data_IF_106993903167
#
_entry.id   IF_106993903167
#
_cell.length_a   1.000
_cell.length_b   1.000
_cell.length_c   1.000
_cell.angle_alpha   90.00
_cell.angle_beta   90.00
_cell.angle_gamma   90.00
#
_symmetry.space_group_name_H-M   'P 1'
#
loop_
_entity.id
_entity.type
_entity.pdbx_description
1 polymer ?
2 non-polymer ?
3 non-polymer ?
4 non-polymer ?
5 water ?
#
# COMPACT_ATOMS: atom_id res chain seq x y z
N UNK A 21 -14.38 -26.40 4.94
CA UNK A 21 -13.07 -26.78 5.47
C UNK A 21 -12.01 -26.74 4.34
N UNK A 22 -10.92 -25.99 4.56
CA UNK A 22 -9.75 -25.96 3.67
C UNK A 22 -8.52 -26.15 4.56
N UNK A 23 -7.61 -27.11 4.22
CA UNK A 23 -6.37 -27.37 4.96
C UNK A 23 -6.57 -27.42 6.49
N UNK A 24 -7.57 -28.18 6.93
CA UNK A 24 -7.79 -28.44 8.34
C UNK A 24 -8.72 -27.50 9.08
N UNK A 25 -8.90 -26.24 8.57
CA UNK A 25 -9.67 -25.23 9.30
C UNK A 25 -11.00 -24.87 8.59
N UNK A 26 -12.00 -24.39 9.34
CA UNK A 26 -13.27 -23.99 8.74
C UNK A 26 -13.06 -22.81 7.80
N UNK A 27 -13.73 -22.87 6.68
CA UNK A 27 -13.74 -21.80 5.72
C UNK A 27 -15.17 -21.75 5.22
N UNK A 28 -16.00 -21.07 5.99
CA UNK A 28 -17.43 -21.25 5.99
C UNK A 28 -18.15 -20.13 5.22
N UNK A 29 -18.26 -20.30 3.90
CA UNK A 29 -18.69 -19.20 3.03
C UNK A 29 -20.10 -19.43 2.47
N UNK A 30 -20.92 -20.20 3.22
CA UNK A 30 -22.32 -20.44 2.92
C UNK A 30 -22.46 -21.24 1.66
N UNK A 31 -23.70 -21.48 1.19
CA UNK A 31 -23.85 -22.13 -0.11
C UNK A 31 -23.58 -21.20 -1.29
N UNK A 32 -23.57 -19.85 -1.11
CA UNK A 32 -23.36 -18.97 -2.28
C UNK A 32 -22.02 -19.25 -2.95
N UNK A 33 -20.98 -19.50 -2.16
CA UNK A 33 -19.62 -19.70 -2.64
C UNK A 33 -19.17 -21.13 -2.44
N UNK A 34 -18.86 -21.81 -3.52
CA UNK A 34 -18.51 -23.23 -3.49
C UNK A 34 -17.17 -23.50 -4.21
N UNK A 35 -16.70 -24.76 -4.22
CA UNK A 35 -15.56 -25.16 -5.05
C UNK A 35 -14.31 -24.36 -4.69
N UNK A 36 -13.93 -24.40 -3.41
CA UNK A 36 -12.83 -23.60 -2.91
C UNK A 36 -11.49 -24.15 -3.33
N UNK A 37 -10.53 -23.27 -3.67
CA UNK A 37 -9.13 -23.63 -3.80
C UNK A 37 -8.32 -22.68 -2.92
N UNK A 38 -7.37 -23.23 -2.18
CA UNK A 38 -6.40 -22.42 -1.45
C UNK A 38 -5.58 -21.56 -2.42
N UNK A 39 -5.47 -20.26 -2.13
CA UNK A 39 -4.56 -19.37 -2.85
C UNK A 39 -3.30 -19.21 -2.00
N UNK A 40 -3.46 -18.88 -0.73
CA UNK A 40 -2.32 -18.72 0.17
C UNK A 40 -2.69 -18.07 1.49
N UNK A 41 -1.67 -17.74 2.26
CA UNK A 41 -1.79 -17.11 3.55
C UNK A 41 -1.33 -15.67 3.36
N UNK A 42 -2.15 -14.74 3.79
CA UNK A 42 -1.81 -13.33 3.77
C UNK A 42 -1.68 -12.77 5.16
N UNK A 43 -1.56 -11.43 5.24
CA UNK A 43 -1.41 -10.74 6.52
C UNK A 43 -2.66 -10.80 7.44
N UNK A 44 -3.81 -11.36 6.96
CA UNK A 44 -5.02 -11.55 7.80
C UNK A 44 -5.26 -13.05 8.14
N UNK A 45 -4.89 -13.94 7.23
CA UNK A 45 -5.07 -15.37 7.41
C UNK A 45 -5.24 -16.07 6.08
N UNK A 46 -6.17 -17.03 6.00
CA UNK A 46 -6.34 -17.83 4.80
C UNK A 46 -7.09 -17.08 3.67
N UNK A 47 -6.60 -17.22 2.43
CA UNK A 47 -7.18 -16.64 1.24
C UNK A 47 -7.47 -17.81 0.25
N UNK A 48 -8.71 -17.90 -0.27
CA UNK A 48 -9.16 -18.93 -1.21
C UNK A 48 -9.84 -18.30 -2.40
N UNK A 49 -9.84 -18.98 -3.56
CA UNK A 49 -10.82 -18.69 -4.60
C UNK A 49 -12.05 -19.55 -4.33
N UNK A 50 -13.16 -19.13 -4.87
CA UNK A 50 -14.43 -19.86 -4.77
C UNK A 50 -15.31 -19.48 -5.96
N UNK A 51 -16.22 -20.37 -6.37
CA UNK A 51 -17.20 -20.06 -7.37
C UNK A 51 -18.40 -19.36 -6.73
N UNK A 52 -18.71 -18.15 -7.22
CA UNK A 52 -19.85 -17.39 -6.76
C UNK A 52 -21.06 -17.85 -7.56
N UNK A 53 -21.99 -18.55 -6.91
CA UNK A 53 -23.13 -19.13 -7.60
C UNK A 53 -24.14 -18.09 -8.06
N UNK A 54 -24.12 -16.86 -7.53
CA UNK A 54 -25.06 -15.81 -7.95
C UNK A 54 -24.54 -15.13 -9.24
N UNK A 55 -23.29 -14.58 -9.21
CA UNK A 55 -22.71 -13.86 -10.35
C UNK A 55 -22.00 -14.78 -11.36
N UNK A 56 -21.85 -16.08 -11.06
CA UNK A 56 -21.35 -17.08 -11.99
C UNK A 56 -19.88 -16.87 -12.39
N UNK A 57 -19.10 -16.32 -11.47
CA UNK A 57 -17.68 -16.08 -11.66
C UNK A 57 -16.94 -16.60 -10.42
N UNK A 58 -15.66 -16.93 -10.58
CA UNK A 58 -14.83 -17.16 -9.42
C UNK A 58 -14.44 -15.81 -8.80
N UNK A 59 -14.36 -15.80 -7.44
CA UNK A 59 -14.07 -14.68 -6.58
C UNK A 59 -12.93 -15.08 -5.62
N UNK A 60 -12.35 -14.09 -4.96
CA UNK A 60 -11.38 -14.29 -3.91
C UNK A 60 -12.10 -14.05 -2.58
N UNK A 61 -11.75 -14.84 -1.57
CA UNK A 61 -12.31 -14.69 -0.23
C UNK A 61 -11.22 -14.80 0.76
N UNK A 62 -11.08 -13.79 1.64
CA UNK A 62 -10.13 -13.88 2.74
C UNK A 62 -10.89 -13.99 4.06
N UNK A 63 -10.44 -14.92 4.90
CA UNK A 63 -10.97 -15.22 6.22
C UNK A 63 -10.20 -14.43 7.25
N UNK A 64 -10.90 -13.65 8.07
CA UNK A 64 -10.33 -12.81 9.09
C UNK A 64 -10.92 -13.27 10.44
N UNK A 65 -10.08 -13.35 11.46
CA UNK A 65 -10.41 -13.82 12.79
C UNK A 65 -9.79 -12.83 13.79
N UNK A 66 -10.33 -11.61 13.87
CA UNK A 66 -9.66 -10.53 14.66
C UNK A 66 -10.12 -10.31 16.10
N UNK A 67 -11.16 -10.98 16.60
CA UNK A 67 -11.95 -10.37 17.70
C UNK A 67 -11.30 -10.46 19.09
N UNK A 68 -10.33 -11.33 19.24
CA UNK A 68 -9.60 -11.45 20.51
C UNK A 68 -8.58 -10.31 20.72
N UNK A 69 -8.22 -9.57 19.64
CA UNK A 69 -7.18 -8.56 19.72
C UNK A 69 -7.65 -7.19 19.21
N UNK A 70 -7.42 -6.18 20.03
CA UNK A 70 -7.89 -4.82 19.77
C UNK A 70 -7.21 -4.29 18.49
N UNK A 71 -5.93 -4.68 18.25
CA UNK A 71 -5.19 -4.15 17.09
C UNK A 71 -5.73 -4.77 15.82
N UNK A 72 -6.03 -6.08 15.84
CA UNK A 72 -6.56 -6.73 14.66
C UNK A 72 -7.99 -6.26 14.39
N UNK A 73 -8.78 -6.02 15.44
CA UNK A 73 -10.07 -5.33 15.29
C UNK A 73 -9.95 -3.98 14.62
N UNK A 74 -8.96 -3.16 15.08
CA UNK A 74 -8.70 -1.84 14.52
C UNK A 74 -8.44 -1.94 13.00
N UNK A 75 -7.55 -2.83 12.60
CA UNK A 75 -7.12 -2.94 11.21
C UNK A 75 -8.22 -3.47 10.31
N UNK A 76 -8.94 -4.52 10.80
CA UNK A 76 -10.09 -5.04 10.08
C UNK A 76 -11.16 -3.97 9.91
N UNK A 77 -11.46 -3.19 10.95
CA UNK A 77 -12.45 -2.12 10.84
C UNK A 77 -12.02 -1.02 9.88
N UNK A 78 -10.77 -0.59 9.98
CA UNK A 78 -10.21 0.44 9.07
C UNK A 78 -10.41 0.06 7.63
N UNK A 79 -10.01 -1.17 7.30
CA UNK A 79 -10.09 -1.64 5.94
C UNK A 79 -11.49 -1.67 5.43
N UNK A 80 -12.41 -2.26 6.22
CA UNK A 80 -13.80 -2.39 5.79
C UNK A 80 -14.38 -1.04 5.57
N UNK A 81 -14.18 -0.12 6.52
CA UNK A 81 -14.73 1.24 6.38
C UNK A 81 -14.20 1.97 5.13
N UNK A 82 -12.89 1.90 4.92
CA UNK A 82 -12.29 2.55 3.76
C UNK A 82 -12.82 1.94 2.44
N UNK A 83 -12.74 0.61 2.26
CA UNK A 83 -13.06 -0.03 1.01
C UNK A 83 -14.53 0.00 0.65
N UNK A 84 -15.43 0.03 1.64
CA UNK A 84 -16.85 0.27 1.35
C UNK A 84 -17.14 1.70 0.88
N UNK A 85 -16.33 2.67 1.29
CA UNK A 85 -16.50 4.08 0.92
C UNK A 85 -15.88 4.34 -0.44
N UNK A 86 -14.74 3.69 -0.74
CA UNK A 86 -14.04 3.93 -1.98
C UNK A 86 -14.69 3.20 -3.12
N UNK A 87 -14.70 3.84 -4.30
CA UNK A 87 -15.06 3.16 -5.52
C UNK A 87 -14.14 3.67 -6.63
N UNK A 88 -13.23 2.81 -7.08
CA UNK A 88 -12.24 3.20 -8.06
C UNK A 88 -11.72 2.00 -8.77
N UNK A 89 -11.48 2.13 -10.07
CA UNK A 89 -11.04 0.99 -10.90
C UNK A 89 -9.68 0.38 -10.47
N UNK A 90 -8.80 1.18 -9.84
CA UNK A 90 -7.49 0.72 -9.40
C UNK A 90 -7.41 0.50 -7.89
N UNK A 91 -8.55 0.32 -7.22
CA UNK A 91 -8.62 -0.02 -5.82
C UNK A 91 -9.55 -1.21 -5.69
N UNK A 92 -9.07 -2.25 -5.02
CA UNK A 92 -9.85 -3.47 -4.85
C UNK A 92 -11.19 -3.12 -4.12
N UNK A 93 -12.29 -3.63 -4.61
CA UNK A 93 -13.57 -3.42 -3.91
C UNK A 93 -13.83 -4.47 -2.85
N UNK A 94 -14.85 -4.28 -2.05
CA UNK A 94 -15.47 -5.38 -1.33
C UNK A 94 -16.78 -5.70 -2.03
N UNK A 95 -16.92 -6.92 -2.52
CA UNK A 95 -18.10 -7.43 -3.21
C UNK A 95 -19.16 -7.94 -2.24
N UNK A 96 -18.72 -8.48 -1.11
CA UNK A 96 -19.62 -9.11 -0.16
C UNK A 96 -18.87 -9.32 1.14
N UNK A 97 -19.58 -9.41 2.28
CA UNK A 97 -18.94 -9.75 3.53
C UNK A 97 -19.81 -10.77 4.20
N UNK A 98 -19.21 -11.88 4.65
CA UNK A 98 -19.95 -12.99 5.25
C UNK A 98 -19.57 -13.06 6.69
N UNK A 99 -20.59 -13.04 7.55
CA UNK A 99 -20.40 -13.31 8.93
C UNK A 99 -21.70 -13.86 9.55
N UNK A 100 -21.59 -14.35 10.76
CA UNK A 100 -22.73 -14.88 11.48
C UNK A 100 -23.83 -13.81 11.71
N UNK A 101 -25.12 -14.21 11.87
CA UNK A 101 -26.19 -13.20 11.95
C UNK A 101 -26.26 -12.40 13.23
N UNK A 102 -25.55 -12.81 14.26
CA UNK A 102 -25.54 -12.15 15.56
C UNK A 102 -24.14 -11.91 16.02
N UNK A 103 -23.96 -10.86 16.82
CA UNK A 103 -22.65 -10.55 17.44
C UNK A 103 -22.12 -11.72 18.24
N UNK A 104 -22.99 -12.39 18.99
CA UNK A 104 -22.57 -13.48 19.87
C UNK A 104 -21.97 -14.65 19.06
N UNK A 105 -22.55 -14.95 17.93
CA UNK A 105 -22.11 -16.06 17.07
C UNK A 105 -20.99 -15.65 16.12
N UNK A 106 -20.70 -14.36 15.96
CA UNK A 106 -19.70 -13.90 15.01
C UNK A 106 -18.30 -14.13 15.58
N UNK A 107 -17.53 -15.04 14.95
CA UNK A 107 -16.12 -15.28 15.31
C UNK A 107 -15.17 -14.91 14.16
N UNK A 108 -15.58 -15.12 12.95
CA UNK A 108 -14.79 -14.80 11.75
C UNK A 108 -15.58 -13.89 10.86
N UNK A 109 -14.89 -13.17 9.98
CA UNK A 109 -15.47 -12.35 8.94
C UNK A 109 -14.79 -12.77 7.62
N UNK A 110 -15.56 -13.02 6.56
CA UNK A 110 -14.99 -13.32 5.22
C UNK A 110 -15.29 -12.15 4.30
N UNK A 111 -14.25 -11.63 3.64
CA UNK A 111 -14.41 -10.51 2.70
C UNK A 111 -14.22 -11.06 1.32
N UNK A 112 -15.17 -10.80 0.44
CA UNK A 112 -15.22 -11.33 -0.91
C UNK A 112 -14.78 -10.18 -1.82
N UNK A 113 -13.84 -10.48 -2.71
CA UNK A 113 -13.30 -9.49 -3.63
C UNK A 113 -13.12 -10.09 -4.99
N UNK A 114 -12.99 -9.23 -6.02
CA UNK A 114 -12.68 -9.70 -7.37
C UNK A 114 -11.47 -10.62 -7.38
N UNK A 115 -11.54 -11.67 -8.17
CA UNK A 115 -10.44 -12.60 -8.29
C UNK A 115 -9.44 -11.97 -9.26
N UNK A 116 -8.18 -11.95 -8.87
CA UNK A 116 -7.10 -11.36 -9.72
C UNK A 116 -6.03 -12.45 -9.86
N UNK A 117 -5.58 -12.75 -11.10
CA UNK A 117 -4.61 -13.82 -11.42
C UNK A 117 -3.38 -13.82 -10.52
N UNK A 118 -2.82 -12.64 -10.19
CA UNK A 118 -1.54 -12.60 -9.48
C UNK A 118 -1.36 -11.26 -8.73
N UNK A 119 -0.17 -11.05 -8.17
CA UNK A 119 0.20 -9.77 -7.61
C UNK A 119 1.59 -9.41 -8.11
N UNK A 120 1.99 -8.16 -7.89
CA UNK A 120 3.27 -7.68 -8.45
C UNK A 120 4.47 -8.34 -7.76
N UNK A 121 4.32 -8.76 -6.50
CA UNK A 121 5.38 -9.52 -5.79
C UNK A 121 5.66 -10.84 -6.53
N UNK A 122 4.65 -11.64 -6.71
CA UNK A 122 4.75 -12.94 -7.45
C UNK A 122 5.24 -12.69 -8.86
N UNK A 123 4.72 -11.64 -9.51
CA UNK A 123 5.08 -11.38 -10.90
C UNK A 123 6.56 -11.04 -11.02
N UNK A 124 7.10 -10.17 -10.15
CA UNK A 124 8.50 -9.78 -10.22
C UNK A 124 9.47 -10.90 -9.84
N UNK A 125 9.00 -11.92 -9.09
CA UNK A 125 9.84 -13.08 -8.79
C UNK A 125 10.26 -13.80 -10.07
N UNK A 126 9.39 -13.86 -11.11
CA UNK A 126 9.72 -14.66 -12.31
C UNK A 126 9.62 -13.98 -13.67
N UNK A 127 9.04 -12.77 -13.79
CA UNK A 127 8.81 -12.17 -15.09
C UNK A 127 9.55 -10.83 -15.26
N UNK A 128 10.29 -10.71 -16.34
CA UNK A 128 10.80 -9.42 -16.81
C UNK A 128 9.60 -8.59 -17.35
N UNK A 129 9.56 -7.32 -16.99
CA UNK A 129 8.53 -6.41 -17.48
C UNK A 129 9.09 -5.61 -18.61
N UNK A 130 8.32 -5.49 -19.70
CA UNK A 130 8.69 -4.54 -20.75
C UNK A 130 8.52 -3.11 -20.21
N UNK A 131 9.19 -2.15 -20.84
CA UNK A 131 8.94 -0.74 -20.50
C UNK A 131 7.45 -0.35 -20.61
N UNK A 132 6.68 -0.87 -21.58
CA UNK A 132 5.28 -0.52 -21.70
C UNK A 132 4.47 -1.08 -20.50
N UNK A 133 4.83 -2.30 -20.03
CA UNK A 133 4.20 -2.83 -18.81
C UNK A 133 4.56 -1.98 -17.57
N UNK A 134 5.79 -1.57 -17.39
CA UNK A 134 6.22 -0.75 -16.21
C UNK A 134 5.43 0.57 -16.25
N UNK A 135 5.40 1.19 -17.41
CA UNK A 135 4.66 2.43 -17.64
C UNK A 135 3.16 2.31 -17.27
N UNK A 136 2.48 1.29 -17.83
CA UNK A 136 1.07 1.00 -17.52
C UNK A 136 0.80 0.66 -16.04
N UNK A 137 1.64 -0.21 -15.44
CA UNK A 137 1.53 -0.49 -14.01
C UNK A 137 1.71 0.77 -13.17
N UNK A 138 2.76 1.55 -13.44
CA UNK A 138 3.01 2.76 -12.66
C UNK A 138 1.87 3.76 -12.82
N UNK A 139 1.34 3.92 -14.05
CA UNK A 139 0.19 4.80 -14.27
C UNK A 139 -0.99 4.41 -13.39
N UNK A 140 -1.33 3.11 -13.36
CA UNK A 140 -2.47 2.64 -12.58
C UNK A 140 -2.26 2.81 -11.09
N UNK A 141 -1.05 2.53 -10.60
CA UNK A 141 -0.70 2.78 -9.19
C UNK A 141 -0.95 4.25 -8.84
N UNK A 142 -0.41 5.18 -9.62
CA UNK A 142 -0.60 6.61 -9.31
C UNK A 142 -2.04 7.07 -9.47
N UNK A 143 -2.77 6.47 -10.40
CA UNK A 143 -4.17 6.86 -10.64
C UNK A 143 -5.00 6.44 -9.43
N UNK A 144 -4.79 5.22 -8.94
CA UNK A 144 -5.42 4.78 -7.70
C UNK A 144 -4.98 5.63 -6.51
N UNK A 145 -3.70 5.89 -6.42
CA UNK A 145 -3.17 6.71 -5.29
C UNK A 145 -3.71 8.11 -5.31
N UNK A 146 -3.92 8.68 -6.49
CA UNK A 146 -4.55 10.01 -6.59
C UNK A 146 -5.90 10.05 -5.86
N UNK A 147 -6.72 9.04 -6.11
CA UNK A 147 -8.03 8.94 -5.48
C UNK A 147 -7.87 8.79 -3.96
N UNK A 148 -6.97 7.88 -3.53
CA UNK A 148 -6.74 7.66 -2.10
C UNK A 148 -6.35 8.99 -1.42
N UNK A 149 -5.33 9.66 -1.95
CA UNK A 149 -4.85 10.94 -1.42
C UNK A 149 -5.90 12.04 -1.44
N UNK A 150 -6.72 12.07 -2.48
CA UNK A 150 -7.81 13.05 -2.60
C UNK A 150 -8.88 12.86 -1.48
N UNK A 151 -8.95 11.65 -0.90
CA UNK A 151 -9.83 11.37 0.21
C UNK A 151 -9.17 11.70 1.57
N UNK A 152 -7.99 12.33 1.57
CA UNK A 152 -7.14 12.62 2.72
C UNK A 152 -6.69 11.40 3.45
N UNK A 153 -6.56 10.25 2.73
CA UNK A 153 -6.11 8.99 3.29
C UNK A 153 -4.71 8.68 2.77
N UNK A 154 -3.91 8.05 3.64
CA UNK A 154 -2.58 7.50 3.37
C UNK A 154 -2.65 6.01 3.43
N UNK A 155 -2.15 5.30 2.41
CA UNK A 155 -2.20 3.87 2.39
C UNK A 155 -1.19 3.31 3.45
N UNK A 156 0.06 3.81 3.40
CA UNK A 156 1.10 3.55 4.40
C UNK A 156 1.65 2.13 4.38
N UNK A 157 1.31 1.31 3.36
CA UNK A 157 2.00 0.04 3.18
C UNK A 157 2.00 -0.42 1.75
N UNK A 158 2.29 0.50 0.86
CA UNK A 158 2.36 0.21 -0.56
C UNK A 158 3.63 -0.62 -0.79
N UNK A 159 3.45 -1.73 -1.50
CA UNK A 159 4.49 -2.70 -1.80
C UNK A 159 3.98 -3.64 -2.86
N UNK A 160 4.87 -4.38 -3.56
CA UNK A 160 4.41 -5.25 -4.63
C UNK A 160 3.30 -6.21 -4.28
N UNK A 161 3.34 -6.83 -3.07
CA UNK A 161 2.31 -7.83 -2.69
C UNK A 161 0.92 -7.17 -2.46
N UNK A 162 0.85 -5.85 -2.31
CA UNK A 162 -0.41 -5.11 -2.20
C UNK A 162 -0.92 -4.51 -3.50
N UNK A 163 -0.41 -5.01 -4.64
CA UNK A 163 -0.82 -4.60 -5.95
C UNK A 163 -1.23 -5.85 -6.69
N UNK A 164 -2.52 -6.02 -6.84
CA UNK A 164 -3.10 -7.18 -7.51
C UNK A 164 -3.19 -6.94 -9.02
N UNK A 165 -2.98 -7.99 -9.81
CA UNK A 165 -2.98 -7.88 -11.25
C UNK A 165 -3.78 -9.02 -11.85
N UNK A 166 -4.60 -8.71 -12.80
CA UNK A 166 -5.34 -9.73 -13.56
C UNK A 166 -4.65 -10.11 -14.87
N UNK A 167 -5.30 -10.98 -15.69
CA UNK A 167 -4.65 -11.53 -16.87
C UNK A 167 -4.46 -10.50 -17.99
N UNK A 168 -5.21 -9.38 -17.96
CA UNK A 168 -5.03 -8.27 -18.90
C UNK A 168 -4.27 -7.09 -18.26
N UNK A 169 -3.55 -7.36 -17.18
CA UNK A 169 -2.68 -6.38 -16.53
C UNK A 169 -3.42 -5.12 -15.95
N UNK A 170 -4.72 -5.24 -15.67
CA UNK A 170 -5.39 -4.29 -14.80
C UNK A 170 -4.82 -4.48 -13.37
N UNK A 171 -4.57 -3.36 -12.68
CA UNK A 171 -3.96 -3.30 -11.37
C UNK A 171 -4.92 -2.67 -10.38
N UNK A 172 -5.01 -3.28 -9.19
CA UNK A 172 -5.81 -2.85 -8.05
C UNK A 172 -5.03 -2.89 -6.75
N UNK A 173 -5.03 -1.76 -6.04
CA UNK A 173 -4.35 -1.60 -4.76
C UNK A 173 -5.19 -2.27 -3.73
N UNK A 174 -4.57 -3.07 -2.88
CA UNK A 174 -5.27 -3.67 -1.77
C UNK A 174 -4.59 -3.43 -0.42
N UNK A 175 -5.25 -3.89 0.65
CA UNK A 175 -4.89 -3.84 2.05
C UNK A 175 -4.85 -2.42 2.60
N UNK A 176 -5.97 -1.98 3.13
CA UNK A 176 -6.08 -0.68 3.76
C UNK A 176 -6.10 -0.77 5.30
N UNK A 177 -5.61 -1.88 5.84
CA UNK A 177 -5.57 -2.12 7.27
C UNK A 177 -4.60 -1.22 8.01
N UNK A 178 -3.57 -0.71 7.34
CA UNK A 178 -2.60 0.17 7.97
C UNK A 178 -2.77 1.66 7.56
N UNK A 179 -3.84 1.99 6.84
CA UNK A 179 -4.13 3.34 6.42
C UNK A 179 -4.48 4.30 7.55
N UNK A 180 -4.25 5.60 7.32
CA UNK A 180 -4.56 6.67 8.26
C UNK A 180 -5.08 7.86 7.47
N UNK A 181 -5.84 8.70 8.15
CA UNK A 181 -6.11 10.04 7.66
C UNK A 181 -4.86 10.90 7.80
N UNK A 182 -4.53 11.66 6.75
CA UNK A 182 -3.35 12.49 6.77
C UNK A 182 -3.46 13.55 7.85
N UNK A 183 -2.31 13.89 8.43
CA UNK A 183 -2.21 14.79 9.57
C UNK A 183 -0.82 15.39 9.58
N UNK A 184 -0.52 16.23 8.58
CA UNK A 184 0.81 16.81 8.50
C UNK A 184 1.27 17.68 9.67
N UNK A 185 0.35 18.36 10.36
CA UNK A 185 0.69 19.18 11.54
C UNK A 185 1.22 18.36 12.73
N UNK A 186 0.93 17.05 12.75
CA UNK A 186 1.37 16.17 13.82
C UNK A 186 2.35 15.07 13.31
N UNK A 187 3.04 15.31 12.22
CA UNK A 187 3.99 14.35 11.64
C UNK A 187 5.31 14.25 12.38
N UNK A 188 5.75 15.28 13.14
CA UNK A 188 7.15 15.30 13.63
C UNK A 188 7.27 14.44 14.86
N UNK A 189 8.41 13.73 14.92
CA UNK A 189 8.77 12.90 16.05
C UNK A 189 10.33 12.80 16.14
N UNK A 190 10.81 11.98 17.06
CA UNK A 190 12.22 11.76 17.22
C UNK A 190 12.81 10.65 16.39
N UNK A 191 14.08 10.47 16.68
CA UNK A 191 14.98 9.62 15.94
C UNK A 191 14.79 8.13 16.32
N UNK A 192 14.70 7.23 15.32
CA UNK A 192 14.67 5.77 15.51
C UNK A 192 13.49 5.30 16.37
N UNK A 193 12.36 5.96 16.21
CA UNK A 193 11.18 5.63 17.01
C UNK A 193 10.10 4.95 16.16
N UNK A 194 10.05 5.20 14.85
CA UNK A 194 8.81 4.95 14.09
C UNK A 194 8.92 3.73 13.25
N UNK A 195 7.75 3.11 13.02
CA UNK A 195 7.59 1.88 12.33
C UNK A 195 6.33 2.00 11.47
N UNK A 196 6.54 2.55 10.27
CA UNK A 196 5.51 2.72 9.27
C UNK A 196 5.96 1.94 8.07
N UNK A 197 5.01 1.33 7.33
CA UNK A 197 5.32 0.66 6.09
C UNK A 197 6.17 -0.65 6.33
N UNK A 198 6.36 -1.38 5.24
CA UNK A 198 7.20 -2.56 5.22
C UNK A 198 8.61 -2.01 4.94
N UNK A 199 9.64 -2.65 5.54
CA UNK A 199 10.96 -2.04 5.62
C UNK A 199 11.54 -1.54 4.31
N UNK A 200 11.55 -2.34 3.27
CA UNK A 200 12.19 -1.97 2.02
C UNK A 200 11.49 -0.76 1.37
N UNK A 201 10.24 -0.49 1.72
CA UNK A 201 9.42 0.55 1.06
C UNK A 201 9.20 1.81 1.96
N UNK A 202 9.94 1.89 3.05
CA UNK A 202 9.81 2.86 4.13
C UNK A 202 10.75 4.07 3.84
N UNK A 203 10.20 5.26 3.88
CA UNK A 203 10.90 6.48 3.47
C UNK A 203 11.95 6.78 4.54
N UNK A 204 13.05 7.46 4.16
CA UNK A 204 14.14 7.73 5.11
C UNK A 204 13.70 8.48 6.34
N UNK A 205 12.76 9.43 6.18
CA UNK A 205 12.30 10.23 7.27
C UNK A 205 11.60 9.45 8.39
N UNK A 206 11.07 8.27 8.10
CA UNK A 206 10.45 7.42 9.14
C UNK A 206 11.47 7.11 10.26
N UNK A 207 12.72 6.86 9.87
CA UNK A 207 13.78 6.52 10.83
C UNK A 207 14.37 7.80 11.49
N UNK A 208 14.07 8.99 10.97
CA UNK A 208 14.69 10.23 11.35
C UNK A 208 13.78 11.12 12.15
N UNK A 209 12.59 11.47 11.63
CA UNK A 209 11.74 12.46 12.32
C UNK A 209 10.27 12.46 11.95
N UNK A 210 9.75 11.40 11.32
CA UNK A 210 8.39 11.41 10.77
C UNK A 210 7.59 10.23 11.29
N UNK A 211 6.35 10.51 11.68
CA UNK A 211 5.34 9.50 12.02
C UNK A 211 4.64 8.89 10.81
N UNK A 212 4.92 9.34 9.59
CA UNK A 212 4.28 8.79 8.40
C UNK A 212 2.84 9.22 8.19
N UNK A 213 2.56 10.44 8.57
CA UNK A 213 1.22 11.05 8.49
C UNK A 213 1.10 12.04 7.31
N UNK A 214 2.04 12.04 6.34
CA UNK A 214 1.91 12.87 5.14
C UNK A 214 1.90 12.02 3.90
N UNK A 215 1.31 12.57 2.85
CA UNK A 215 1.14 11.89 1.54
C UNK A 215 2.46 11.46 0.91
N UNK A 216 3.51 12.22 1.17
CA UNK A 216 4.87 11.94 0.71
C UNK A 216 5.38 10.56 1.12
N UNK A 217 4.79 9.97 2.17
CA UNK A 217 5.24 8.65 2.63
C UNK A 217 4.89 7.59 1.55
N UNK A 218 3.72 7.73 0.95
CA UNK A 218 3.26 6.80 -0.09
C UNK A 218 4.03 6.99 -1.37
N UNK A 219 4.38 8.23 -1.72
CA UNK A 219 5.15 8.49 -2.94
C UNK A 219 6.53 7.81 -2.89
N UNK A 220 7.20 7.84 -1.73
CA UNK A 220 8.47 7.09 -1.56
C UNK A 220 8.26 5.62 -1.91
N UNK A 221 7.22 4.97 -1.33
CA UNK A 221 6.96 3.58 -1.55
C UNK A 221 6.77 3.30 -3.06
N UNK A 222 6.03 4.18 -3.73
CA UNK A 222 5.82 4.03 -5.17
C UNK A 222 7.15 4.09 -5.94
N UNK A 223 8.01 5.02 -5.56
CA UNK A 223 9.36 5.12 -6.09
C UNK A 223 10.14 3.81 -5.96
N UNK A 224 10.06 3.19 -4.77
CA UNK A 224 10.72 1.91 -4.53
C UNK A 224 10.16 0.81 -5.43
N UNK A 225 8.85 0.82 -5.63
CA UNK A 225 8.16 -0.14 -6.50
C UNK A 225 8.55 0.06 -7.96
N UNK A 226 8.63 1.32 -8.42
CA UNK A 226 9.11 1.62 -9.75
C UNK A 226 10.53 1.04 -9.98
N UNK A 227 11.47 1.34 -9.07
CA UNK A 227 12.83 0.82 -9.15
C UNK A 227 12.82 -0.72 -9.22
N UNK A 228 11.94 -1.37 -8.45
CA UNK A 228 11.90 -2.80 -8.38
C UNK A 228 11.35 -3.38 -9.69
N UNK A 229 10.41 -2.66 -10.36
CA UNK A 229 9.89 -3.03 -11.67
C UNK A 229 11.00 -2.95 -12.75
N UNK A 230 11.89 -2.01 -12.63
CA UNK A 230 13.00 -1.84 -13.57
C UNK A 230 14.03 -3.00 -13.55
N UNK A 231 14.31 -3.60 -12.41
CA UNK A 231 15.38 -4.61 -12.27
C UNK A 231 14.94 -5.94 -11.65
N UNK A 232 13.72 -6.06 -11.21
CA UNK A 232 13.23 -7.23 -10.48
C UNK A 232 13.92 -7.47 -9.15
N UNK A 233 14.57 -6.47 -8.58
CA UNK A 233 15.19 -6.62 -7.27
C UNK A 233 14.78 -5.41 -6.44
N UNK A 234 14.53 -5.56 -5.14
CA UNK A 234 14.28 -4.36 -4.30
C UNK A 234 15.48 -3.41 -4.33
N UNK A 235 15.24 -2.09 -4.43
CA UNK A 235 16.33 -1.13 -4.55
C UNK A 235 17.06 -0.89 -3.22
N UNK A 236 16.35 -0.97 -2.11
CA UNK A 236 16.91 -0.71 -0.79
C UNK A 236 16.61 -1.92 0.14
N UNK A 237 17.32 -3.03 -0.09
CA UNK A 237 17.01 -4.25 0.64
C UNK A 237 17.67 -4.34 2.01
N UNK A 238 17.25 -3.45 2.90
CA UNK A 238 17.67 -3.45 4.31
C UNK A 238 17.44 -4.81 4.96
N UNK A 239 18.44 -5.33 5.67
CA UNK A 239 18.33 -6.69 6.26
C UNK A 239 17.61 -6.71 7.60
N UNK A 240 17.41 -5.53 8.17
CA UNK A 240 16.70 -5.30 9.40
C UNK A 240 16.43 -3.77 9.52
N UNK A 241 15.67 -3.32 10.52
CA UNK A 241 15.15 -1.91 10.59
C UNK A 241 16.23 -0.82 10.49
N UNK A 242 17.30 -1.03 11.23
CA UNK A 242 18.43 -0.09 11.29
C UNK A 242 19.25 -0.06 9.96
N UNK A 243 19.30 -1.17 9.25
CA UNK A 243 20.06 -1.25 8.00
C UNK A 243 19.40 -0.43 6.87
N UNK A 244 18.09 -0.16 6.95
CA UNK A 244 17.34 0.42 5.83
C UNK A 244 17.92 1.77 5.39
N UNK A 245 18.22 2.64 6.37
CA UNK A 245 18.81 3.95 6.05
C UNK A 245 20.19 3.80 5.41
N UNK A 246 20.98 2.77 5.75
CA UNK A 246 22.29 2.53 5.08
C UNK A 246 22.09 2.34 3.56
N UNK A 247 21.09 1.55 3.18
CA UNK A 247 20.84 1.29 1.78
C UNK A 247 20.38 2.57 1.04
N UNK A 248 19.53 3.36 1.67
CA UNK A 248 18.96 4.57 1.04
C UNK A 248 20.09 5.57 0.77
N UNK A 249 20.87 5.87 1.81
CA UNK A 249 22.00 6.79 1.69
C UNK A 249 23.13 6.26 0.80
N UNK A 250 23.30 4.95 0.76
CA UNK A 250 24.23 4.29 -0.15
C UNK A 250 23.99 4.60 -1.62
N UNK A 251 22.72 4.87 -2.01
CA UNK A 251 22.35 5.24 -3.38
C UNK A 251 22.15 6.72 -3.55
N UNK A 252 21.33 7.34 -2.68
CA UNK A 252 21.08 8.79 -2.79
C UNK A 252 22.29 9.65 -2.44
N UNK A 253 23.22 9.13 -1.67
CA UNK A 253 24.36 9.88 -1.19
C UNK A 253 23.96 10.76 -0.03
N UNK A 254 24.93 11.55 0.43
CA UNK A 254 24.74 12.35 1.62
C UNK A 254 23.73 13.45 1.35
N UNK A 255 22.78 13.71 2.28
CA UNK A 255 21.89 14.86 2.07
C UNK A 255 22.59 16.19 2.14
N UNK A 256 22.05 17.13 1.39
CA UNK A 256 22.54 18.47 1.29
C UNK A 256 22.40 19.17 2.63
N UNK A 257 23.16 20.23 2.80
CA UNK A 257 22.95 21.15 3.93
C UNK A 257 21.47 21.60 4.09
N UNK A 258 20.80 22.03 3.00
CA UNK A 258 19.40 22.47 3.07
C UNK A 258 18.51 21.34 3.56
N UNK A 259 18.69 20.12 3.04
CA UNK A 259 17.86 19.00 3.45
C UNK A 259 18.12 18.58 4.91
N UNK A 260 19.36 18.69 5.33
CA UNK A 260 19.71 18.46 6.73
C UNK A 260 19.13 19.51 7.63
N UNK A 261 19.19 20.79 7.23
CA UNK A 261 18.60 21.86 8.03
C UNK A 261 17.12 21.69 8.26
N UNK A 262 16.42 20.97 7.37
CA UNK A 262 15.02 20.64 7.59
C UNK A 262 14.81 19.67 8.72
N UNK A 263 15.83 18.91 9.15
CA UNK A 263 15.69 17.97 10.25
C UNK A 263 16.13 18.72 11.53
N UNK A 264 15.18 19.22 12.27
CA UNK A 264 15.49 20.05 13.44
C UNK A 264 15.87 19.20 14.69
N UNK A 265 15.37 17.97 14.72
CA UNK A 265 15.69 17.06 15.79
C UNK A 265 17.18 16.75 15.84
N UNK A 266 17.85 16.99 16.99
CA UNK A 266 19.31 16.92 17.02
C UNK A 266 19.87 15.54 16.88
N UNK A 267 19.21 14.53 17.48
CA UNK A 267 19.71 13.15 17.39
C UNK A 267 19.74 12.73 15.91
N UNK A 268 18.68 13.00 15.19
CA UNK A 268 18.62 12.63 13.76
C UNK A 268 19.64 13.41 12.93
N UNK A 269 19.70 14.76 13.12
CA UNK A 269 20.65 15.60 12.41
C UNK A 269 22.10 15.21 12.67
N UNK A 270 22.46 15.00 13.94
CA UNK A 270 23.83 14.67 14.28
C UNK A 270 24.21 13.27 13.86
N UNK A 271 23.27 12.33 13.86
CA UNK A 271 23.52 11.03 13.22
C UNK A 271 23.95 11.22 11.75
N UNK A 272 23.15 11.96 10.93
CA UNK A 272 23.54 12.19 9.56
C UNK A 272 24.87 12.90 9.43
N UNK A 273 25.12 13.90 10.27
CA UNK A 273 26.40 14.62 10.23
C UNK A 273 27.61 13.76 10.59
N UNK A 274 27.40 12.74 11.39
CA UNK A 274 28.46 11.81 11.83
C UNK A 274 28.93 10.89 10.72
N UNK A 275 28.17 10.78 9.59
CA UNK A 275 28.50 9.80 8.58
C UNK A 275 29.54 10.36 7.64
N UNK A 276 30.40 9.48 7.14
CA UNK A 276 31.30 9.92 6.05
C UNK A 276 30.52 10.33 4.81
N UNK A 277 31.15 11.18 3.99
CA UNK A 277 30.51 11.64 2.76
C UNK A 277 30.24 10.44 1.85
N UNK A 278 29.05 10.39 1.22
CA UNK A 278 28.68 9.33 0.27
C UNK A 278 28.20 10.05 -0.96
N UNK A 279 28.67 9.59 -2.12
CA UNK A 279 28.29 10.13 -3.41
C UNK A 279 27.03 9.47 -3.88
N UNK A 280 26.25 10.23 -4.60
CA UNK A 280 25.06 9.73 -5.27
C UNK A 280 25.46 8.72 -6.36
N UNK A 281 24.76 7.61 -6.41
CA UNK A 281 24.92 6.63 -7.48
C UNK A 281 23.92 7.01 -8.62
N UNK A 282 24.39 7.33 -9.84
CA UNK A 282 23.46 7.78 -10.88
C UNK A 282 22.49 6.68 -11.25
N UNK A 283 21.24 7.02 -11.45
CA UNK A 283 20.20 6.01 -11.77
C UNK A 283 20.51 5.22 -13.03
N UNK A 284 21.11 5.90 -14.03
CA UNK A 284 21.40 5.29 -15.31
C UNK A 284 22.51 4.25 -15.22
N UNK A 285 23.35 4.28 -14.16
CA UNK A 285 24.33 3.21 -13.90
C UNK A 285 23.69 2.03 -13.21
N UNK A 286 22.71 2.27 -12.29
CA UNK A 286 21.98 1.19 -11.67
C UNK A 286 21.00 0.52 -12.60
N UNK A 287 20.47 1.26 -13.62
CA UNK A 287 19.40 0.81 -14.53
C UNK A 287 19.80 1.22 -15.95
N UNK A 288 20.85 0.57 -16.45
CA UNK A 288 21.35 0.95 -17.77
C UNK A 288 20.38 0.69 -18.93
N UNK A 289 19.37 -0.16 -18.76
CA UNK A 289 18.39 -0.40 -19.84
C UNK A 289 17.07 0.37 -19.64
N UNK A 290 16.93 1.16 -18.53
CA UNK A 290 15.71 1.88 -18.28
C UNK A 290 15.55 3.07 -19.19
N UNK A 291 14.26 3.39 -19.47
CA UNK A 291 13.82 4.60 -20.13
C UNK A 291 14.30 5.81 -19.34
N UNK A 292 14.93 6.77 -20.00
CA UNK A 292 15.46 7.91 -19.29
C UNK A 292 14.34 8.74 -18.63
N UNK A 293 13.13 8.78 -19.23
CA UNK A 293 11.99 9.46 -18.60
C UNK A 293 11.55 8.75 -17.33
N UNK A 294 11.56 7.41 -17.33
CA UNK A 294 11.26 6.65 -16.10
C UNK A 294 12.29 7.00 -14.99
N UNK A 295 13.59 7.14 -15.36
CA UNK A 295 14.59 7.46 -14.33
C UNK A 295 14.43 8.87 -13.81
N UNK A 296 13.96 9.81 -14.64
CA UNK A 296 13.73 11.17 -14.21
C UNK A 296 12.60 11.14 -13.18
N UNK A 297 11.53 10.39 -13.44
CA UNK A 297 10.41 10.33 -12.50
C UNK A 297 10.84 9.62 -11.24
N UNK A 298 11.60 8.52 -11.37
CA UNK A 298 12.14 7.79 -10.25
C UNK A 298 12.91 8.70 -9.27
N UNK A 299 13.80 9.55 -9.80
CA UNK A 299 14.59 10.49 -9.03
C UNK A 299 13.69 11.44 -8.20
N UNK A 300 12.63 11.90 -8.81
CA UNK A 300 11.67 12.81 -8.20
C UNK A 300 10.82 12.16 -7.11
N UNK A 301 10.49 10.86 -7.27
CA UNK A 301 9.79 10.11 -6.23
C UNK A 301 10.75 9.73 -5.09
N UNK A 302 12.01 9.41 -5.38
CA UNK A 302 12.98 9.03 -4.35
C UNK A 302 13.88 10.17 -3.96
N UNK A 303 13.27 11.29 -3.68
CA UNK A 303 13.90 12.48 -3.16
C UNK A 303 13.96 12.35 -1.64
N UNK A 304 15.15 12.61 -1.06
CA UNK A 304 15.37 12.47 0.37
C UNK A 304 14.44 13.35 1.17
N UNK A 305 14.30 14.61 0.76
CA UNK A 305 13.56 15.61 1.50
C UNK A 305 12.06 15.44 1.15
N UNK A 306 11.18 15.03 2.08
CA UNK A 306 9.77 14.82 1.70
C UNK A 306 9.04 16.05 1.20
N UNK A 307 9.47 17.27 1.61
CA UNK A 307 8.89 18.50 1.09
C UNK A 307 9.23 18.78 -0.36
N UNK A 308 10.32 18.22 -0.89
CA UNK A 308 10.67 18.39 -2.29
C UNK A 308 10.24 17.20 -3.16
N UNK A 309 9.74 16.13 -2.55
CA UNK A 309 9.31 14.94 -3.25
C UNK A 309 8.10 15.26 -4.09
N UNK A 310 8.03 14.64 -5.26
CA UNK A 310 6.93 14.91 -6.19
C UNK A 310 5.61 14.41 -5.56
N UNK A 311 4.48 15.10 -5.82
CA UNK A 311 3.17 14.68 -5.40
C UNK A 311 2.48 13.86 -6.48
N UNK A 312 1.41 13.16 -6.11
CA UNK A 312 0.75 12.20 -6.99
C UNK A 312 0.27 12.83 -8.27
N UNK A 313 -0.35 14.03 -8.22
CA UNK A 313 -0.81 14.66 -9.46
C UNK A 313 0.32 15.12 -10.36
N UNK A 314 1.45 15.57 -9.78
CA UNK A 314 2.65 15.89 -10.57
C UNK A 314 3.22 14.70 -11.25
N UNK A 315 3.24 13.56 -10.52
CA UNK A 315 3.75 12.33 -11.05
C UNK A 315 2.92 11.86 -12.27
N UNK A 316 1.60 11.91 -12.19
CA UNK A 316 0.74 11.57 -13.31
C UNK A 316 1.03 12.44 -14.57
N UNK A 317 1.33 13.74 -14.37
CA UNK A 317 1.65 14.70 -15.42
C UNK A 317 3.07 14.58 -15.97
N UNK A 318 3.91 13.67 -15.45
CA UNK A 318 5.32 13.54 -15.85
C UNK A 318 5.42 12.98 -17.26
N UNK A 319 6.35 13.50 -18.12
CA UNK A 319 6.45 12.92 -19.49
C UNK A 319 6.49 11.40 -19.62
N UNK A 320 7.00 10.67 -18.61
CA UNK A 320 7.05 9.19 -18.71
C UNK A 320 5.65 8.61 -18.96
N UNK A 321 4.58 9.28 -18.36
CA UNK A 321 3.19 8.81 -18.39
C UNK A 321 2.28 9.47 -19.44
N UNK A 322 2.87 10.16 -20.40
CA UNK A 322 2.13 11.04 -21.31
C UNK A 322 1.16 10.24 -22.19
N UNK A 323 1.46 8.95 -22.49
CA UNK A 323 0.54 8.12 -23.28
C UNK A 323 -0.79 7.86 -22.58
N UNK A 324 -0.80 7.93 -21.23
CA UNK A 324 -1.93 7.60 -20.41
C UNK A 324 -2.55 8.83 -19.73
N UNK A 325 -1.79 9.88 -19.49
CA UNK A 325 -2.27 10.97 -18.63
C UNK A 325 -3.51 11.62 -19.18
N UNK A 326 -4.52 11.68 -18.37
CA UNK A 326 -5.81 12.26 -18.73
C UNK A 326 -6.54 12.62 -17.42
N UNK A 327 -6.36 13.86 -16.92
CA UNK A 327 -6.88 14.20 -15.59
C UNK A 327 -8.39 14.06 -15.43
N UNK A 328 -9.13 14.23 -16.51
CA UNK A 328 -10.59 14.02 -16.52
C UNK A 328 -10.98 12.54 -16.36
N UNK A 329 -10.03 11.60 -16.64
CA UNK A 329 -10.26 10.19 -16.39
C UNK A 329 -9.42 9.65 -15.23
N UNK A 330 -9.11 10.54 -14.27
CA UNK A 330 -8.32 10.22 -13.10
C UNK A 330 -9.14 10.78 -11.93
N UNK A 331 -10.19 10.06 -11.57
CA UNK A 331 -11.14 10.62 -10.60
C UNK A 331 -10.65 10.80 -9.19
N UNK A 332 -11.34 11.72 -8.49
CA UNK A 332 -11.11 12.01 -7.08
C UNK A 332 -12.29 11.55 -6.24
N UNK A 333 -12.09 11.43 -4.91
CA UNK A 333 -13.12 10.95 -3.98
C UNK A 333 -14.18 12.06 -3.78
N UNK A 334 -15.46 11.69 -3.68
CA UNK A 334 -16.53 12.65 -3.44
C UNK A 334 -16.45 13.21 -2.02
N UNK A 335 -16.10 12.32 -1.05
CA UNK A 335 -16.30 12.42 0.39
C UNK A 335 -14.95 12.07 1.07
N UNK A 336 -14.01 13.02 1.19
CA UNK A 336 -12.83 12.80 2.06
C UNK A 336 -13.17 12.33 3.48
N UNK A 337 -12.25 11.57 4.08
CA UNK A 337 -12.36 11.06 5.44
C UNK A 337 -11.90 12.12 6.43
N UNK A 342 -11.82 7.20 15.02
CA UNK A 342 -10.92 7.40 16.15
C UNK A 342 -10.84 6.10 16.96
N UNK A 343 -10.12 5.11 16.42
CA UNK A 343 -10.24 3.72 16.88
C UNK A 343 -9.27 3.24 17.98
N UNK A 344 -8.30 4.06 18.42
CA UNK A 344 -7.21 3.53 19.25
C UNK A 344 -7.63 3.28 20.70
N UNK A 345 -8.40 4.21 21.31
CA UNK A 345 -8.91 4.03 22.67
C UNK A 345 -10.12 3.07 22.76
N UNK A 346 -10.72 2.66 21.62
CA UNK A 346 -11.92 1.82 21.67
C UNK A 346 -11.56 0.40 22.11
N UNK A 347 -12.19 -0.17 23.17
CA UNK A 347 -11.93 -1.57 23.48
C UNK A 347 -12.43 -2.50 22.36
N UNK A 348 -11.88 -3.69 22.30
CA UNK A 348 -12.24 -4.67 21.29
C UNK A 348 -13.72 -5.05 21.28
N UNK A 349 -14.42 -4.99 22.44
CA UNK A 349 -15.86 -5.26 22.48
C UNK A 349 -16.62 -4.26 21.63
N UNK A 350 -16.24 -3.00 21.74
CA UNK A 350 -16.87 -1.95 20.97
C UNK A 350 -16.46 -2.02 19.50
N UNK A 351 -15.22 -2.45 19.20
CA UNK A 351 -14.79 -2.55 17.80
C UNK A 351 -15.49 -3.73 17.12
N UNK A 352 -15.74 -4.84 17.84
CA UNK A 352 -16.57 -5.95 17.32
C UNK A 352 -17.96 -5.47 16.95
N UNK A 353 -18.55 -4.67 17.81
CA UNK A 353 -19.88 -4.11 17.56
C UNK A 353 -19.84 -3.19 16.35
N UNK A 354 -18.76 -2.40 16.18
CA UNK A 354 -18.63 -1.54 15.02
C UNK A 354 -18.43 -2.35 13.72
N UNK A 355 -17.64 -3.40 13.76
CA UNK A 355 -17.48 -4.33 12.61
C UNK A 355 -18.83 -4.97 12.26
N UNK A 356 -19.57 -5.41 13.25
CA UNK A 356 -20.90 -5.98 13.03
C UNK A 356 -21.83 -4.95 12.34
N UNK A 357 -21.90 -3.72 12.84
CA UNK A 357 -22.72 -2.69 12.16
C UNK A 357 -22.25 -2.37 10.76
N UNK A 358 -20.94 -2.28 10.56
CA UNK A 358 -20.37 -1.93 9.25
C UNK A 358 -20.63 -3.02 8.17
N UNK A 359 -20.79 -4.30 8.59
CA UNK A 359 -20.99 -5.41 7.69
C UNK A 359 -22.48 -5.80 7.51
N UNK A 360 -23.41 -5.10 8.18
CA UNK A 360 -24.84 -5.41 8.21
C UNK A 360 -25.51 -5.31 6.85
N UNK A 361 -24.98 -4.45 5.97
CA UNK A 361 -25.57 -4.23 4.66
C UNK A 361 -25.51 -5.45 3.76
N UNK A 362 -24.61 -6.42 4.06
CA UNK A 362 -24.48 -7.62 3.26
C UNK A 362 -25.33 -8.80 3.75
N UNK A 363 -26.04 -8.63 4.86
CA UNK A 363 -26.87 -9.71 5.37
C UNK A 363 -28.14 -9.90 4.54
N UNK A 364 -28.56 -11.18 4.32
CA UNK A 364 -29.96 -11.42 3.91
C UNK A 364 -30.95 -10.87 4.94
N UNK A 365 -30.62 -10.99 6.23
CA UNK A 365 -31.38 -10.38 7.31
C UNK A 365 -31.52 -8.87 7.19
X LIG B 1 11.38 -4.30 10.25
X LIG B 1 11.61 -5.60 9.69
X LIG B 1 12.26 -3.33 9.53
X LIG B 1 11.74 -4.24 11.70
X LIG B 1 9.98 -3.99 10.05
X LIG C 1 20.69 3.09 11.77
X LIG C 1 20.07 4.34 11.65
X LIG C 1 21.93 3.20 12.71
X LIG C 1 22.63 1.94 12.63
X LIG D 1 -3.71 -6.70 -0.42
X LIG D 1 -3.12 -8.10 -0.34
X LIG D 1 -4.16 -9.19 -0.30
X LIG D 1 -4.78 -11.45 -0.97
X LIG D 1 -5.74 -11.33 -2.12
X LIG D 1 -6.80 -10.44 -2.06
X LIG D 1 -7.51 -11.12 -4.24
X LIG D 1 -6.59 -12.59 -5.57
X LIG D 1 -6.48 -12.00 -4.34
X LIG D 1 -5.58 -12.10 -3.26
X LIG D 1 -5.24 -9.01 0.26
X LIG D 1 -3.85 -10.33 -0.93
X LIG D 1 -7.69 -10.33 -3.10
X LIG D 1 -8.22 -11.20 -5.39
X LIG D 1 -7.65 -12.11 -6.22
X LIG D 1 -4.55 -6.67 0.09
X LIG D 1 -3.08 -6.06 -0.02
X LIG D 1 -2.57 -8.17 0.48
X LIG D 1 -2.52 -8.24 -1.11
X LIG D 1 -5.28 -11.48 -0.12
X LIG D 1 -4.27 -12.29 -1.05
X LIG D 1 -6.92 -9.90 -1.28
X LIG D 1 -6.01 -13.25 -5.92
X LIG D 1 -4.84 -12.72 -3.33
X LIG D 1 -3.20 -10.32 -1.52
X LIG D 1 -8.42 -9.72 -3.06
X LIG D 1 -8.94 -10.74 -5.61
#
# INVERSE_FOLDING_TARGET
MAHHHHHHMAAAAAAGAGPEMVRGQVFDVGPRYTNLSYIGEGAYGMVCSAYDNVNKVRVAIKKISPFEHQTYCQRTLREIKILLRFRHENIIGINDIIRAPTIEQMKDVYIVQDLMETDLYKLLKTQHLSNDHICYFLYQILRGLKYIHSANVLHRDLKPSNLLLNTTCDLKICDFGLARVADPDHDHTGFLTEYVATRWYRAPEIMLNSKGYTKSIDIWSVGCILAEMLSNRPIFPGKHYLDQLNHILGILGSPSQEDLNCIINLKARNYLLSLPHKNKVPWNRLFPNADSKALDLLDKMLTFNPHKRIEVEQALAHPYLEQYYDPSDEPIAEAPFKFDMELDDLPKEKLKELIFEETARFQPGYRS
SO4 S O1 O2 O3 O4
EDO C1 O1 C2 O2
NXI C1 C2 C3 C6 C7 C8 C10 C14 C15 C16 O4 N5 C9 N11 N13 H17 H1 H19 H27 H21 H22 H23 H25 H26 H20 H24 H12
#
